data_IF_551238705015
#
_entry.id   IF_551238705015
#
_cell.length_a   1.000
_cell.length_b   1.000
_cell.length_c   1.000
_cell.angle_alpha   90.00
_cell.angle_beta   90.00
_cell.angle_gamma   90.00
#
_symmetry.space_group_name_H-M   'P 1'
#
loop_
_entity.id
_entity.type
_entity.pdbx_description
1 polymer ?
#
# COMPACT_ATOMS: atom_id res chain seq x y z
N UNK A 1 12.67 -0.32 3.92
CA UNK A 1 12.52 0.62 4.51
C UNK A 1 11.90 1.85 3.14
N UNK A 2 10.39 2.21 3.71
CA UNK A 2 9.56 3.43 2.35
C UNK A 2 10.24 4.57 2.91
N UNK A 3 10.96 5.16 1.95
CA UNK A 3 11.48 6.46 1.74
C UNK A 3 10.88 7.24 1.13
N UNK A 4 9.63 7.72 2.15
CA UNK A 4 8.89 9.10 1.73
C UNK A 4 9.41 10.04 0.99
N UNK A 5 8.77 10.22 -0.55
CA UNK A 5 8.80 11.22 -1.45
C UNK A 5 10.38 11.17 -2.40
N UNK A 6 10.79 9.57 -2.41
CA UNK A 6 11.75 9.20 -3.31
C UNK A 6 11.06 8.59 -4.72
N UNK A 7 10.26 8.51 -4.76
CA UNK A 7 9.34 8.31 -6.10
C UNK A 7 8.33 8.76 -6.52
N UNK A 8 7.90 8.70 -8.03
CA UNK A 8 7.29 9.74 -8.42
C UNK A 8 6.21 8.99 -9.65
N UNK A 9 5.49 9.89 -10.00
CA UNK A 9 4.74 9.34 -11.78
C UNK A 9 4.02 10.54 -11.78
N UNK A 10 4.15 10.79 -13.26
CA UNK A 10 3.51 11.35 -14.21
C UNK A 10 2.89 10.35 -15.25
N UNK A 11 1.65 10.61 -15.21
CA UNK A 11 0.72 9.69 -16.00
C UNK A 11 -0.25 10.71 -17.15
N UNK A 12 -0.60 10.10 -18.02
CA UNK A 12 -0.94 11.20 -19.09
C UNK A 12 -2.30 10.71 -19.42
N UNK A 13 -3.41 11.25 -19.30
CA UNK A 13 -4.71 11.15 -19.35
C UNK A 13 -5.36 11.50 -20.19
N UNK A 14 -4.76 12.52 -21.26
CA UNK A 14 -5.26 13.12 -22.68
C UNK A 14 -4.23 13.48 -23.40
N UNK A 15 -4.48 13.23 -24.81
CA UNK A 15 -3.49 14.09 -25.71
C UNK A 15 -4.07 14.66 -26.50
N UNK A 16 -4.93 16.31 -26.26
CA UNK A 16 -5.05 16.63 -27.17
C UNK A 16 -4.15 17.50 -27.80
N UNK A 17 -4.34 18.05 -28.83
CA UNK A 17 -3.70 19.05 -29.74
C UNK A 17 -3.10 20.32 -29.08
N UNK A 18 -2.13 21.15 -29.27
CA UNK A 18 -1.84 22.36 -28.28
C UNK A 18 -1.75 22.11 -26.57
N UNK A 19 -1.29 21.20 -26.30
CA UNK A 19 -1.62 21.46 -25.05
C UNK A 19 -0.44 21.35 -24.24
N UNK A 20 0.00 21.95 -23.62
CA UNK A 20 1.26 22.76 -22.81
C UNK A 20 1.24 22.07 -21.98
N UNK A 21 2.39 20.86 -21.55
CA UNK A 21 3.01 20.33 -20.70
C UNK A 21 3.95 21.10 -19.60
N UNK A 22 4.02 21.59 -18.69
CA UNK A 22 4.95 21.45 -17.19
C UNK A 22 5.29 20.79 -16.14
N UNK A 23 6.72 20.31 -16.22
CA UNK A 23 7.18 19.37 -14.97
C UNK A 23 8.27 19.96 -14.61
N UNK A 24 7.55 20.08 -13.03
CA UNK A 24 9.07 20.55 -12.22
C UNK A 24 9.10 19.23 -11.42
N UNK A 25 10.94 18.87 -11.35
CA UNK A 25 11.41 17.73 -10.78
C UNK A 25 12.55 18.15 -9.49
N UNK A 26 12.75 18.00 -8.35
CA UNK A 26 13.59 18.62 -7.53
C UNK A 26 13.87 20.32 -7.77
N UNK A 27 12.81 20.43 -7.62
CA UNK A 27 12.72 22.30 -8.24
C UNK A 27 13.18 22.76 -9.00
N UNK A 28 13.55 22.53 -10.16
CA UNK A 28 13.81 22.35 -11.52
C UNK A 28 12.42 22.13 -12.71
N UNK A 29 12.44 23.14 -13.57
CA UNK A 29 11.09 22.28 -14.50
C UNK A 29 11.75 22.29 -15.87
N UNK A 30 11.32 21.88 -16.35
CA UNK A 30 11.42 21.37 -18.38
C UNK A 30 11.25 22.82 -18.59
N UNK A 31 11.93 23.03 -19.74
CA UNK A 31 11.04 23.62 -20.60
C UNK A 31 9.97 23.27 -20.92
N UNK A 32 8.98 24.53 -21.32
CA UNK A 32 7.17 23.63 -21.55
C UNK A 32 6.99 22.65 -23.17
N UNK A 33 6.43 21.48 -22.87
CA UNK A 33 6.10 21.46 -24.44
C UNK A 33 4.67 21.22 -24.60
N UNK A 34 4.93 21.92 -26.01
CA UNK A 34 3.17 21.93 -26.87
C UNK A 34 3.31 20.40 -27.07
N UNK A 35 2.07 20.01 -27.18
CA UNK A 35 1.58 18.66 -28.33
C UNK A 35 1.08 19.21 -29.76
N UNK A 36 2.01 18.19 -30.50
CA UNK A 36 1.65 18.58 -31.90
C UNK A 36 0.23 17.90 -32.37
N UNK A 37 -0.57 17.82 -33.39
CA UNK A 37 -1.53 17.80 -34.02
C UNK A 37 -1.66 16.35 -34.14
N UNK A 38 -1.04 15.18 -34.14
CA UNK A 38 -1.18 13.60 -34.04
C UNK A 38 -0.03 13.30 -32.81
N UNK A 39 -0.29 14.27 -31.89
CA UNK A 39 0.26 13.61 -29.98
C UNK A 39 -0.60 12.26 -29.77
N UNK A 40 0.43 11.18 -29.40
CA UNK A 40 0.06 10.00 -28.46
C UNK A 40 0.59 9.76 -27.56
N UNK A 41 0.01 9.07 -26.85
CA UNK A 41 0.71 8.77 -25.50
C UNK A 41 2.10 8.67 -25.36
N UNK A 42 2.73 7.53 -25.90
CA UNK A 42 3.85 7.77 -26.46
C UNK A 42 4.99 8.91 -26.97
N UNK A 43 4.42 9.71 -27.91
CA UNK A 43 5.09 10.65 -28.26
C UNK A 43 4.99 12.09 -27.50
N UNK A 44 4.30 12.01 -26.21
CA UNK A 44 4.42 12.99 -25.16
C UNK A 44 5.05 12.59 -24.32
N UNK A 45 4.95 11.05 -24.09
CA UNK A 45 5.84 10.37 -22.85
C UNK A 45 7.36 10.41 -22.75
N UNK A 46 7.61 10.05 -24.50
CA UNK A 46 8.52 10.30 -25.07
C UNK A 46 9.32 11.54 -24.86
N UNK A 47 8.84 12.63 -25.38
CA UNK A 47 9.17 14.05 -25.48
C UNK A 47 9.65 14.71 -23.74
N UNK A 48 8.41 14.15 -23.02
CA UNK A 48 8.78 14.68 -21.44
C UNK A 48 9.61 13.79 -20.83
N UNK A 49 9.66 12.54 -20.81
CA UNK A 49 11.01 11.80 -20.60
C UNK A 49 12.71 12.11 -20.92
N UNK A 50 12.32 12.43 -21.96
CA UNK A 50 13.85 13.53 -22.48
C UNK A 50 13.97 14.86 -21.91
N UNK A 51 13.26 15.50 -21.86
CA UNK A 51 13.31 16.76 -21.14
C UNK A 51 13.88 16.48 -19.92
N UNK A 52 13.55 15.84 -18.96
CA UNK A 52 13.13 15.46 -17.34
C UNK A 52 14.85 14.83 -17.44
N UNK A 53 14.87 13.86 -18.06
CA UNK A 53 16.63 13.17 -17.87
C UNK A 53 17.50 14.60 -18.53
N UNK A 54 17.30 15.23 -19.34
CA UNK A 54 18.12 16.43 -19.82
C UNK A 54 18.05 17.61 -18.33
N UNK A 55 17.86 17.44 -17.26
CA UNK A 55 17.50 17.93 -16.00
C UNK A 55 18.74 17.95 -15.59
N UNK A 56 19.32 16.48 -16.03
CA UNK A 56 20.78 15.88 -15.12
C UNK A 56 20.66 15.76 -13.82
N UNK A 57 19.46 15.50 -12.91
CA UNK A 57 19.68 15.91 -11.47
C UNK A 57 20.06 14.44 -11.08
N UNK A 58 20.61 14.62 -10.05
CA UNK A 58 21.72 13.58 -9.34
C UNK A 58 20.96 12.78 -8.66
N UNK A 59 21.40 11.06 -9.12
CA UNK A 59 20.56 10.52 -8.43
C UNK A 59 19.03 9.88 -9.14
N UNK A 60 18.67 10.86 -9.91
CA UNK A 60 17.26 10.30 -10.44
C UNK A 60 17.14 9.47 -11.77
N UNK A 61 16.65 8.69 -11.77
CA UNK A 61 16.12 7.96 -12.45
C UNK A 61 14.73 7.67 -13.32
N UNK A 62 14.18 7.30 -14.71
CA UNK A 62 13.30 7.30 -15.30
C UNK A 62 13.08 6.31 -16.09
N UNK A 63 11.74 6.39 -16.20
CA UNK A 63 11.00 4.84 -16.79
C UNK A 63 9.74 5.30 -17.36
N UNK A 64 9.98 5.51 -18.28
CA UNK A 64 8.95 5.19 -19.38
C UNK A 64 7.51 3.78 -19.49
N UNK A 65 6.61 4.17 -19.32
CA UNK A 65 5.35 2.97 -19.52
C UNK A 65 4.87 3.30 -19.91
N UNK A 66 3.67 2.42 -20.69
CA UNK A 66 2.72 3.01 -21.70
C UNK A 66 1.72 3.88 -21.42
N UNK A 67 1.08 4.56 -20.11
CA UNK A 67 0.60 5.71 -19.87
C UNK A 67 1.20 6.83 -19.29
N UNK A 68 2.27 6.32 -18.81
CA UNK A 68 3.05 7.07 -17.67
C UNK A 68 4.45 7.41 -17.83
N UNK A 69 5.56 8.22 -16.58
CA UNK A 69 6.65 7.84 -16.87
C UNK A 69 6.79 7.90 -15.36
N UNK A 70 7.72 6.98 -14.94
CA UNK A 70 8.00 6.51 -13.61
C UNK A 70 9.34 7.17 -12.67
N UNK A 71 9.46 7.92 -11.94
CA UNK A 71 10.84 8.74 -11.24
C UNK A 71 11.16 7.85 -9.91
N UNK A 72 12.03 7.66 -10.05
CA UNK A 72 12.86 7.00 -8.68
C UNK A 72 14.45 8.01 -8.32
N UNK A 73 14.43 7.96 -7.36
CA UNK A 73 15.70 9.00 -6.75
C UNK A 73 16.01 8.44 -5.17
N UNK A 74 17.02 8.40 -5.14
CA UNK A 74 17.95 8.18 -3.77
C UNK A 74 18.05 9.26 -2.89
N UNK A 75 17.27 10.09 -3.12
CA UNK A 75 16.93 11.50 -2.08
C UNK A 75 15.41 11.59 -2.35
N UNK A 76 14.81 12.16 -1.40
CA UNK A 76 13.70 13.01 -1.06
C UNK A 76 13.65 13.90 -2.45
N UNK A 77 12.35 14.36 -3.58
CA UNK A 77 12.31 15.33 -4.01
C UNK A 77 11.13 15.44 -3.95
N UNK A 78 10.74 16.84 -5.10
CA UNK A 78 9.37 17.30 -4.80
C UNK A 78 9.18 17.07 -6.46
N UNK A 79 7.57 16.76 -6.94
CA UNK A 79 6.86 16.48 -8.24
C UNK A 79 5.80 16.88 -8.12
N UNK A 80 6.07 17.94 -9.37
CA UNK A 80 4.69 18.65 -9.77
C UNK A 80 4.94 19.07 -11.04
N UNK A 81 3.39 19.17 -11.88
CA UNK A 81 2.77 19.57 -12.97
C UNK A 81 1.64 20.05 -13.64
N UNK A 82 1.89 20.62 -14.65
CA UNK A 82 0.51 21.24 -15.21
C UNK A 82 0.13 20.44 -16.56
N UNK A 83 -0.71 20.15 -17.08
CA UNK A 83 -1.45 20.37 -18.57
C UNK A 83 -2.46 20.85 -19.35
N UNK A 84 -2.37 21.44 -19.97
CA UNK A 84 -3.55 22.22 -20.72
C UNK A 84 -3.92 23.11 -19.67
N UNK A 85 -5.07 24.12 -20.25
CA UNK A 85 -5.82 25.12 -19.53
C UNK A 85 -6.71 24.37 -18.41
N UNK A 86 -6.96 23.47 -18.19
CA UNK A 86 -7.82 22.64 -17.37
C UNK A 86 -6.72 21.89 -16.36
N UNK A 87 -5.86 21.43 -16.39
CA UNK A 87 -4.84 20.58 -16.15
C UNK A 87 -5.45 19.06 -15.75
N UNK A 88 -6.22 18.85 -17.10
CA UNK A 88 -6.82 17.50 -17.04
C UNK A 88 -6.27 16.48 -18.05
N UNK A 89 -5.21 16.72 -18.56
CA UNK A 89 -4.50 15.80 -19.44
C UNK A 89 -3.12 14.73 -18.86
N UNK A 90 -2.82 14.94 -17.59
CA UNK A 90 -1.47 14.45 -16.96
C UNK A 90 -2.15 14.82 -15.32
N UNK A 91 -1.88 13.28 -14.68
CA UNK A 91 -1.78 13.50 -13.11
C UNK A 91 -0.75 13.39 -12.32
N UNK A 92 -0.41 13.97 -11.43
CA UNK A 92 1.28 13.58 -11.46
C UNK A 92 0.90 13.62 -9.58
N UNK A 93 1.61 12.34 -9.43
CA UNK A 93 1.86 11.82 -7.45
C UNK A 93 2.64 11.62 -7.35
N UNK A 94 2.96 11.36 -6.08
CA UNK A 94 4.56 11.08 -5.64
C UNK A 94 4.04 9.51 -4.77
N UNK A 95 3.63 9.45 -3.29
CA UNK A 95 3.25 8.17 -2.72
C UNK A 95 1.80 8.19 -2.54
N UNK A 96 0.81 9.08 -2.98
CA UNK A 96 -0.48 8.58 -2.78
C UNK A 96 -1.28 9.39 -3.82
N UNK A 97 -2.30 8.74 -3.89
CA UNK A 97 -3.39 8.81 -5.11
C UNK A 97 -4.78 9.01 -4.31
N UNK A 98 -5.73 10.09 -4.72
CA UNK A 98 -7.30 10.40 -4.28
C UNK A 98 -7.90 9.10 -4.33
N UNK A 99 -8.02 8.90 -5.78
CA UNK A 99 -8.77 7.39 -6.27
C UNK A 99 -8.30 6.62 -7.02
N UNK A 100 -8.73 5.30 -7.21
CA UNK A 100 -7.68 4.30 -8.81
C UNK A 100 -7.63 4.60 -10.05
N UNK A 101 -8.36 5.78 -10.66
CA UNK A 101 -8.27 6.20 -11.72
C UNK A 101 -7.04 6.87 -11.88
N UNK A 102 -6.42 7.95 -10.87
CA UNK A 102 -5.67 8.35 -10.75
C UNK A 102 -4.30 7.58 -10.81
N UNK A 103 -4.25 6.18 -10.56
CA UNK A 103 -2.90 4.92 -11.11
C UNK A 103 -2.51 4.84 -12.36
N UNK A 104 -1.24 4.84 -12.94
CA UNK A 104 -1.35 4.43 -14.09
C UNK A 104 -1.58 2.87 -14.36
N UNK A 105 -2.28 2.51 -15.48
CA UNK A 105 -2.50 1.07 -15.98
C UNK A 105 -1.02 0.17 -16.19
N UNK A 106 0.01 0.39 -16.04
CA UNK A 106 1.15 -0.48 -16.13
C UNK A 106 2.01 0.47 -15.39
N UNK A 107 2.80 -0.25 -14.49
CA UNK A 107 4.21 0.12 -13.78
C UNK A 107 4.92 -0.97 -13.69
N UNK A 108 5.89 -0.58 -12.73
CA UNK A 108 7.25 -1.30 -11.95
C UNK A 108 6.62 -2.32 -10.83
N UNK A 109 7.28 -3.45 -11.16
CA UNK A 109 6.75 -4.81 -9.90
C UNK A 109 7.55 -3.68 -8.55
N UNK A 110 6.48 -4.41 -7.68
CA UNK A 110 6.43 -3.57 -6.27
C UNK A 110 6.42 -1.94 -5.89
N UNK A 111 5.78 -1.11 -7.10
CA UNK A 111 4.93 -0.10 -6.83
C UNK A 111 4.23 0.06 -5.33
N UNK A 112 4.61 0.62 -4.62
CA UNK A 112 3.67 0.50 -3.44
C UNK A 112 3.02 2.11 -3.74
N UNK A 113 1.89 2.44 -3.86
CA UNK A 113 1.45 3.55 -3.95
C UNK A 113 -0.04 3.28 -2.57
N UNK A 114 -0.72 4.56 -1.63
CA UNK A 114 -1.78 4.75 -0.62
C UNK A 114 -2.78 5.32 -1.47
N UNK A 115 -3.88 4.95 -0.92
CA UNK A 115 -5.11 5.35 -1.94
C UNK A 115 -5.72 6.19 -0.78
N UNK A 116 -6.40 7.10 -0.81
CA UNK A 116 -6.50 8.10 0.21
C UNK A 116 -8.08 8.13 0.21
N UNK A 117 -8.93 7.36 -0.90
CA UNK A 117 -10.31 7.66 -0.55
C UNK A 117 -10.82 9.13 -0.46
N UNK A 118 -10.43 10.30 -0.97
CA UNK A 118 -11.06 11.66 -0.38
C UNK A 118 -11.99 11.77 -0.44
N UNK A 119 -13.08 11.90 0.59
CA UNK A 119 -14.76 11.95 0.26
C UNK A 119 -15.19 10.82 0.67
N UNK A 120 -14.72 9.37 1.46
CA UNK A 120 -15.20 8.74 1.74
C UNK A 120 -14.89 8.09 3.58
N UNK A 121 -15.98 7.70 4.34
CA UNK A 121 -15.74 7.73 5.39
C UNK A 121 -14.98 6.57 5.59
N UNK A 122 -14.09 5.63 4.11
CA UNK A 122 -13.35 4.44 4.32
C UNK A 122 -11.91 4.67 4.72
N UNK A 123 -11.19 4.33 5.37
CA UNK A 123 -9.65 4.26 5.80
C UNK A 123 -8.98 4.15 4.13
N UNK A 124 -7.76 5.36 4.39
CA UNK A 124 -7.08 4.88 3.49
C UNK A 124 -6.17 3.78 3.56
N UNK A 125 -5.77 2.50 2.21
CA UNK A 125 -5.54 1.82 1.67
C UNK A 125 -4.42 1.67 1.25
N UNK A 126 -2.97 0.72 0.51
CA UNK A 126 -2.23 0.55 0.06
C UNK A 126 -2.24 -0.39 -0.70
N UNK A 127 -2.00 -0.20 -2.03
CA UNK A 127 -1.72 -1.00 -3.27
C UNK A 127 -0.57 -0.90 -4.17
N UNK A 128 0.38 -2.35 -4.20
CA UNK A 128 1.16 -3.04 -4.47
C UNK A 128 1.01 -3.03 -6.08
N UNK A 129 1.56 -3.01 -6.82
CA UNK A 129 1.74 -3.43 -7.96
C UNK A 129 2.52 -4.64 -8.46
N UNK A 130 1.68 -5.51 -9.57
CA UNK A 130 2.21 -7.21 -9.62
C UNK A 130 2.39 -7.47 -11.25
N UNK A 131 3.70 -6.51 -11.30
CA UNK A 131 3.89 -7.35 -13.05
C UNK A 131 3.77 -8.48 -13.27
N UNK A 132 3.73 -8.90 -14.75
CA UNK A 132 3.32 -10.12 -15.24
C UNK A 132 4.83 -11.26 -14.87
N UNK A 133 5.60 -10.38 -15.49
CA UNK A 133 7.11 -10.70 -15.68
C UNK A 133 7.96 -10.56 -14.88
N UNK A 134 7.49 -9.73 -13.48
CA UNK A 134 8.26 -9.51 -11.98
C UNK A 134 9.29 -8.12 -12.16
N UNK A 135 9.04 -7.35 -13.30
CA UNK A 135 9.61 -6.53 -13.37
C UNK A 135 8.85 -4.80 -13.86
N UNK A 136 8.28 -5.09 -14.72
CA UNK A 136 7.46 -4.23 -15.39
C UNK A 136 6.51 -4.15 -16.20
N UNK A 137 5.46 -3.32 -16.61
CA UNK A 137 4.65 -3.37 -17.93
C UNK A 137 3.40 -4.42 -17.94
N UNK A 138 2.57 -5.22 -18.11
CA UNK A 138 1.66 -5.68 -17.72
C UNK A 138 1.09 -6.61 -16.48
N UNK A 139 0.34 -5.76 -15.57
CA UNK A 139 0.26 -6.40 -14.33
C UNK A 139 -0.96 -5.94 -13.79
N UNK A 140 -1.00 -5.88 -12.79
CA UNK A 140 -2.24 -5.72 -11.70
C UNK A 140 -1.90 -5.03 -10.18
N UNK A 141 -2.74 -4.11 -9.61
CA UNK A 141 -2.97 -3.84 -8.50
C UNK A 141 -3.56 -4.80 -7.33
N UNK A 142 -2.81 -5.18 -6.17
CA UNK A 142 -3.36 -5.83 -5.24
C UNK A 142 -3.37 -5.27 -3.79
N UNK A 143 -3.90 -5.35 -2.97
CA UNK A 143 -3.74 -4.99 -1.11
C UNK A 143 -2.16 -5.24 -0.96
N UNK A 144 -1.67 -4.14 -0.05
CA UNK A 144 -0.82 -4.03 0.37
C UNK A 144 -0.77 -3.85 1.79
N UNK A 145 0.62 -4.19 2.95
CA UNK A 145 0.85 -3.69 4.19
C UNK A 145 1.24 -2.54 3.83
N UNK A 146 1.10 -1.37 4.78
CA UNK A 146 2.15 -0.28 5.00
C UNK A 146 3.33 -0.34 4.30
N UNK A 147 4.72 0.22 3.41
CA UNK A 147 5.89 -0.43 3.59
C UNK A 147 6.76 0.55 5.15
N UNK A 148 6.00 1.07 6.15
CA UNK A 148 6.88 1.09 7.15
C UNK A 148 6.25 0.36 8.48
N UNK A 149 5.15 -0.17 8.46
CA UNK A 149 4.41 -1.36 9.04
C UNK A 149 5.25 -2.73 9.27
N UNK A 150 5.05 -2.96 10.78
CA UNK A 150 5.32 -4.24 11.01
C UNK A 150 4.27 -5.35 10.73
N UNK A 151 4.81 -6.28 10.36
CA UNK A 151 4.36 -7.40 9.22
C UNK A 151 3.80 -8.60 10.34
N UNK A 152 4.02 -8.69 11.61
CA UNK A 152 4.08 -9.91 12.14
C UNK A 152 3.93 -9.72 13.98
N UNK A 153 3.40 -10.78 14.38
CA UNK A 153 3.17 -10.82 15.73
C UNK A 153 4.90 -11.45 16.19
N UNK A 154 5.74 -11.12 16.92
CA UNK A 154 6.60 -11.81 17.90
C UNK A 154 6.29 -13.36 18.53
N UNK A 155 6.87 -14.27 17.66
CA UNK A 155 6.24 -15.43 18.31
C UNK A 155 7.04 -16.21 19.59
N UNK A 156 7.63 -14.97 19.96
CA UNK A 156 8.35 -15.38 21.24
C UNK A 156 8.12 -15.24 22.75
N UNK A 157 7.11 -13.97 22.52
CA UNK A 157 6.23 -13.43 23.38
C UNK A 157 4.68 -14.11 23.36
N UNK A 158 4.04 -14.27 22.12
CA UNK A 158 3.06 -15.11 21.74
C UNK A 158 2.49 -16.29 22.37
N UNK A 159 1.35 -16.69 22.83
CA UNK A 159 1.11 -18.18 23.05
C UNK A 159 1.98 -19.16 22.77
N UNK A 160 1.94 -20.70 23.13
CA UNK A 160 2.40 -21.32 22.29
C UNK A 160 1.48 -22.53 22.26
N UNK A 161 2.01 -23.30 21.62
CA UNK A 161 1.11 -24.42 21.18
C UNK A 161 1.76 -26.15 21.98
N UNK A 162 1.11 -26.37 22.53
CA UNK A 162 1.15 -28.57 23.25
C UNK A 162 0.40 -29.26 22.51
N UNK A 163 1.58 -29.85 21.43
CA UNK A 163 1.70 -30.46 20.09
C UNK A 163 1.64 -32.04 20.71
N UNK A 164 0.66 -33.18 20.61
CA UNK A 164 0.83 -34.90 21.00
C UNK A 164 1.20 -35.24 19.82
N UNK A 165 2.38 -35.34 19.55
CA UNK A 165 3.37 -36.04 18.65
C UNK A 165 3.28 -37.72 18.49
N UNK A 166 3.10 -38.11 19.63
CA UNK A 166 2.96 -39.83 19.84
C UNK A 166 1.95 -40.14 21.14
N UNK A 167 1.97 -41.14 21.39
CA UNK A 167 1.19 -41.29 22.67
C UNK A 167 2.33 -41.07 23.89
N UNK A 168 2.34 -40.27 24.64
CA UNK A 168 2.12 -40.31 25.98
C UNK A 168 3.84 -38.80 25.63
N UNK A 169 3.88 -38.05 24.40
CA UNK A 169 4.77 -37.48 23.93
C UNK A 169 4.22 -36.22 23.48
N UNK A 170 4.54 -34.99 24.34
CA UNK A 170 3.96 -34.00 23.87
C UNK A 170 5.61 -32.79 23.43
N UNK A 171 4.95 -32.19 22.51
CA UNK A 171 5.95 -30.68 22.35
C UNK A 171 5.31 -29.52 22.77
N UNK A 172 5.94 -28.67 23.06
CA UNK A 172 5.27 -27.55 22.94
C UNK A 172 6.33 -26.42 22.49
N UNK A 173 5.36 -25.91 21.46
CA UNK A 173 6.30 -25.15 20.41
C UNK A 173 5.41 -23.70 19.92
N UNK A 174 6.66 -23.02 19.61
CA UNK A 174 5.90 -21.83 18.82
C UNK A 174 4.66 -21.95 17.97
N UNK A 175 3.67 -21.06 17.86
CA UNK A 175 2.33 -21.29 16.68
C UNK A 175 3.10 -20.27 15.91
N UNK A 176 2.90 -21.23 14.73
CA UNK A 176 2.89 -19.86 13.36
C UNK A 176 2.05 -19.06 12.77
N UNK A 177 1.92 -17.87 13.48
CA UNK A 177 0.98 -16.89 13.65
C UNK A 177 1.32 -16.35 12.23
N UNK A 178 -0.31 -16.12 11.53
CA UNK A 178 0.06 -15.41 10.19
C UNK A 178 0.41 -13.84 10.09
N UNK A 179 1.19 -14.00 9.45
CA UNK A 179 1.98 -12.25 9.30
C UNK A 179 0.57 -11.41 8.56
N UNK A 180 0.53 -10.32 9.11
CA UNK A 180 -0.17 -9.00 8.20
C UNK A 180 0.40 -8.79 7.08
N UNK A 181 -0.76 -9.03 6.31
CA UNK A 181 -0.52 -9.08 4.76
C UNK A 181 -0.96 -7.22 4.04
N UNK A 182 -1.94 -6.76 4.81
CA UNK A 182 -2.62 -5.68 4.07
C UNK A 182 -2.47 -4.51 5.44
N UNK A 183 -3.00 -3.64 4.61
CA UNK A 183 -3.32 -1.86 5.88
C UNK A 183 -2.27 -1.57 6.80
N UNK A 184 -2.63 -0.91 7.62
CA UNK A 184 -1.43 -0.33 8.31
C UNK A 184 -1.96 -0.40 10.19
N UNK A 185 -1.13 0.14 11.44
CA UNK A 185 -1.80 -0.19 12.25
C UNK A 185 -3.09 0.43 12.53
N UNK A 186 -3.28 1.93 12.00
CA UNK A 186 -4.85 2.31 11.84
C UNK A 186 -6.03 1.33 11.40
N UNK A 187 -5.59 0.78 10.37
CA UNK A 187 -6.69 0.11 9.63
C UNK A 187 -6.37 -1.42 9.87
N UNK A 188 -5.83 -2.38 10.19
CA UNK A 188 -5.26 -3.56 10.74
C UNK A 188 -4.44 -3.79 11.98
N UNK A 189 -4.40 -3.02 12.81
CA UNK A 189 -3.93 -3.06 14.16
C UNK A 189 -3.27 -4.38 14.76
N UNK A 190 -1.94 -4.38 15.65
CA UNK A 190 -2.80 -5.52 16.25
C UNK A 190 -3.32 -6.03 17.38
N UNK A 191 -3.64 -7.15 17.02
CA UNK A 191 -4.64 -7.87 18.48
C UNK A 191 -4.63 -6.73 19.78
N UNK A 192 -5.33 -6.94 20.74
CA UNK A 192 -5.43 -5.99 22.02
C UNK A 192 -4.75 -6.64 22.48
N UNK A 193 -4.95 -8.37 22.54
CA UNK A 193 -4.36 -9.07 23.43
C UNK A 193 -2.45 -9.08 23.74
N UNK A 194 -2.14 -8.41 22.26
CA UNK A 194 -0.92 -8.25 22.41
C UNK A 194 0.02 -7.19 23.45
N UNK A 195 0.96 -7.97 23.81
CA UNK A 195 1.59 -6.86 24.92
C UNK A 195 0.42 -7.47 26.76
N UNK A 196 -0.03 -7.30 26.42
CA UNK A 196 -1.34 -7.74 27.68
C UNK A 196 -1.14 -9.19 28.25
N UNK A 197 -1.77 -9.47 29.13
CA UNK A 197 -1.64 -10.71 30.23
C UNK A 197 -2.98 -11.06 29.60
N UNK A 198 -2.98 -12.72 28.80
CA UNK A 198 -4.24 -13.45 28.41
C UNK A 198 -4.26 -13.94 29.87
N UNK A 199 -5.74 -13.83 30.05
CA UNK A 199 -6.60 -14.47 31.38
C UNK A 199 -7.19 -15.99 30.91
N UNK A 200 -7.82 -15.81 29.70
CA UNK A 200 -8.41 -17.16 29.33
C UNK A 200 -8.22 -17.60 27.84
N UNK A 201 -8.29 -18.59 26.96
CA UNK A 201 -8.67 -19.00 25.86
C UNK A 201 -9.87 -19.68 25.81
N UNK A 202 -10.31 -19.64 24.46
CA UNK A 202 -11.61 -20.26 24.10
C UNK A 202 -11.47 -20.75 22.79
N UNK A 203 -12.66 -21.53 22.84
CA UNK A 203 -13.25 -21.86 20.74
C UNK A 203 -14.52 -21.32 21.16
N UNK A 204 -14.88 -20.50 19.85
CA UNK A 204 -16.79 -20.16 19.57
C UNK A 204 -16.46 -20.24 18.10
N UNK A 205 -17.36 -20.22 17.44
CA UNK A 205 -17.92 -20.23 16.22
C UNK A 205 -16.69 -20.80 14.81
N UNK A 206 -16.09 -21.71 15.42
CA UNK A 206 -14.85 -21.96 14.57
C UNK A 206 -14.13 -20.90 14.39
N UNK A 207 -13.12 -20.32 15.59
CA UNK A 207 -12.22 -19.62 16.24
C UNK A 207 -11.95 -19.56 17.34
N UNK A 208 -10.57 -19.49 17.06
CA UNK A 208 -9.53 -19.57 18.82
C UNK A 208 -9.55 -17.83 19.11
N UNK A 209 -9.86 -17.81 20.73
CA UNK A 209 -10.52 -16.81 21.04
C UNK A 209 -9.66 -16.20 22.35
N UNK A 210 -9.37 -15.11 22.95
CA UNK A 210 -8.37 -15.21 23.80
C UNK A 210 -9.30 -13.78 24.35
N UNK A 211 -8.90 -14.02 26.28
CA UNK A 211 -9.91 -12.60 26.93
C UNK A 211 -8.42 -12.27 27.54
N UNK A 212 -8.68 -10.29 27.38
CA UNK A 212 -7.52 -9.80 27.92
C UNK A 212 -7.79 -8.88 28.20
N UNK A 213 -7.22 -8.47 29.54
CA UNK A 213 -8.30 -7.39 29.73
C UNK A 213 -9.61 -6.92 30.49
N UNK A 214 -10.11 -6.07 29.46
CA UNK A 214 -11.45 -6.09 29.06
C UNK A 214 -11.54 -6.09 27.60
N UNK A 215 -10.92 -6.95 26.86
CA UNK A 215 -10.86 -6.82 25.65
C UNK A 215 -11.33 -8.20 24.78
N UNK A 216 -11.95 -8.66 24.19
CA UNK A 216 -12.23 -10.27 23.31
C UNK A 216 -11.80 -10.10 21.74
N UNK A 217 -10.44 -11.01 21.62
CA UNK A 217 -9.58 -10.97 20.25
C UNK A 217 -10.30 -12.38 19.93
N UNK A 218 -10.68 -12.35 18.70
CA UNK A 218 -10.92 -13.68 17.64
C UNK A 218 -9.93 -13.81 16.56
N UNK A 219 -9.74 -14.67 16.29
CA UNK A 219 -9.23 -15.05 15.04
C UNK A 219 -10.54 -15.50 14.00
N UNK A 220 -9.43 -15.42 12.78
CA UNK A 220 -10.27 -15.78 11.14
C UNK A 220 -11.30 -16.79 12.06
N UNK A 221 -12.63 -16.77 11.05
CA UNK A 221 -13.24 -18.24 11.07
C UNK A 221 -12.37 -19.56 10.38
N UNK A 222 -12.01 -20.83 10.99
CA UNK A 222 -11.64 -21.55 10.32
C UNK A 222 -9.70 -21.62 10.04
N UNK A 223 -9.27 -20.06 10.79
CA UNK A 223 -7.97 -19.99 10.52
C UNK A 223 -7.52 -19.01 11.95
N UNK A 224 -6.90 -20.41 12.51
CA UNK A 224 -7.04 -20.21 14.40
C UNK A 224 -5.61 -19.24 14.60
N UNK A 225 -4.84 -18.97 13.53
CA UNK A 225 -3.68 -18.48 14.12
C UNK A 225 -3.61 -17.39 12.89
N UNK A 226 -4.48 -17.13 12.16
CA UNK A 226 -4.59 -15.55 11.89
C UNK A 226 -5.46 -14.33 12.62
N UNK A 227 -5.20 -13.80 12.76
CA UNK A 227 -5.78 -12.36 13.81
C UNK A 227 -5.58 -11.20 12.98
N UNK A 228 -5.21 -11.17 11.97
CA UNK A 228 -5.36 -9.76 11.12
C UNK A 228 -6.46 -10.32 9.95
N UNK A 229 -7.15 -9.06 9.37
CA UNK A 229 -7.95 -8.74 8.42
C UNK A 229 -7.58 -9.35 6.99
N UNK A 230 -8.10 -9.32 6.23
CA UNK A 230 -7.41 -9.91 4.72
C UNK A 230 -7.81 -9.02 3.76
N UNK A 231 -8.24 -8.04 4.15
CA UNK A 231 -8.56 -6.95 3.49
C UNK A 231 -9.01 -5.45 4.44
N UNK A 232 -7.97 -4.65 4.14
CA UNK A 232 -8.03 -3.15 4.62
C UNK A 232 -9.71 -2.20 4.10
N UNK A 233 -9.84 -2.28 3.37
CA UNK A 233 -11.26 -2.37 2.63
C UNK A 233 -12.33 -2.60 2.85
N UNK A 234 -12.38 -3.76 2.91
CA UNK A 234 -13.96 -4.91 3.21
C UNK A 234 -13.48 -5.61 4.49
N UNK A 235 -14.74 -6.18 5.61
CA UNK A 235 -14.63 -6.63 6.59
C UNK A 235 -15.56 -7.31 6.36
N UNK A 236 -15.15 -8.81 6.39
CA UNK A 236 -16.33 -10.12 6.21
C UNK A 236 -16.58 -10.57 7.36
N UNK A 237 -17.03 -11.02 7.48
CA UNK A 237 -18.03 -12.20 8.61
C UNK A 237 -17.20 -13.09 9.17
N UNK A 238 -16.08 -13.32 8.17
CA UNK A 238 -14.87 -14.51 8.22
C UNK A 238 -13.89 -13.68 9.67
N UNK A 239 -12.99 -12.42 8.61
CA UNK A 239 -12.08 -11.81 9.52
C UNK A 239 -12.35 -12.29 10.88
N UNK A 240 -11.25 -11.81 11.58
CA UNK A 240 -10.94 -11.42 13.14
C UNK A 240 -11.83 -10.45 14.02
N UNK A 241 -11.86 -11.33 15.19
CA UNK A 241 -12.85 -9.99 15.80
C UNK A 241 -11.65 -9.54 16.92
N UNK A 242 -12.08 -8.30 16.83
CA UNK A 242 -11.27 -7.41 18.55
C UNK A 242 -12.01 -6.65 19.28
N UNK A 243 -12.48 -6.46 19.97
CA UNK A 243 -13.78 -6.07 20.63
C UNK A 243 -13.33 -5.28 22.40
N UNK A 244 -13.59 -4.45 22.56
CA UNK A 244 -13.02 -4.02 23.95
C UNK A 244 -14.81 -4.11 24.74
N UNK A 245 -14.86 -4.49 25.96
CA UNK A 245 -16.23 -5.13 26.53
C UNK A 245 -16.89 -4.11 27.26
N UNK A 246 -15.58 -3.02 27.49
CA UNK A 246 -15.91 -1.90 28.74
C UNK A 246 -16.65 -0.56 27.93
N UNK A 247 -18.04 -0.31 28.67
CA UNK A 247 -18.36 0.78 28.35
C UNK A 247 -17.93 2.00 28.73
N UNK A 248 -16.83 2.15 30.28
CA UNK A 248 -16.32 3.18 30.94
C UNK A 248 -15.33 4.17 29.94
N UNK A 249 -15.58 4.80 29.08
CA UNK A 249 -14.82 5.44 28.94
C UNK A 249 -13.67 5.86 30.31
N UNK A 250 -12.36 5.66 30.22
CA UNK A 250 -11.54 6.41 31.42
C UNK A 250 -11.63 7.78 31.33
N UNK A 251 -11.91 8.35 32.19
CA UNK A 251 -11.95 9.90 32.59
C UNK A 251 -10.55 10.27 32.56
#
# INVERSE_FOLDING_TARGET
TFNANRQGTIKITGTSVDTTYNVTVAGQSISAYTSPSNATYDVVLTELKNRIDGLSISGLTTTKLKDSIRLTRNASFTLSGTAGPFNNQMNVFQDQVATLDELPSETVHNHVVKVVNSGALTSSYFLKYVANNGTSGPGYYEETLSPSTSTGLDASTMPHELVNTSVNNFTLQRIPWVARAVGDDDTNAHPSFVGNKITQSFFHNNRLGFLSADTVSMSQSGDFFNMYHTSAQTITDSDPIDLSASTVKPV
#
